data_IF_372500719729
#
_entry.id   IF_372500719729
#
_cell.length_a   1.000
_cell.length_b   1.000
_cell.length_c   1.000
_cell.angle_alpha   90.00
_cell.angle_beta   90.00
_cell.angle_gamma   90.00
#
_symmetry.space_group_name_H-M   'P 1'
#
loop_
_entity.id
_entity.type
_entity.pdbx_description
1 polymer ?
#
# COMPACT_ATOMS: atom_id res chain seq x y z
N UNK A 1 10.71 -4.29 -27.00
CA UNK A 1 10.02 -4.81 -27.98
C UNK A 1 9.00 -5.51 -26.94
N UNK A 2 7.61 -5.75 -26.79
CA UNK A 2 6.82 -6.51 -25.75
C UNK A 2 6.72 -7.93 -26.32
N UNK A 3 7.41 -9.01 -25.77
CA UNK A 3 7.49 -10.06 -26.26
C UNK A 3 6.84 -11.10 -24.97
N UNK A 4 6.41 -12.37 -24.77
CA UNK A 4 5.65 -13.13 -24.36
C UNK A 4 6.45 -13.19 -22.81
N UNK A 5 7.84 -12.97 -23.04
CA UNK A 5 8.44 -13.03 -21.45
C UNK A 5 8.27 -12.14 -20.47
N UNK A 6 8.31 -10.85 -21.48
CA UNK A 6 7.94 -9.74 -20.41
C UNK A 6 6.46 -9.66 -19.92
N UNK A 7 6.00 -9.82 -21.21
CA UNK A 7 4.10 -9.69 -20.76
C UNK A 7 3.74 -11.01 -19.66
N UNK A 8 5.06 -12.04 -19.28
CA UNK A 8 4.68 -12.77 -18.09
C UNK A 8 5.82 -12.18 -16.97
N UNK A 9 6.43 -11.19 -17.04
CA UNK A 9 7.40 -10.60 -16.14
C UNK A 9 6.34 -9.83 -15.32
N UNK A 10 5.36 -8.79 -15.96
CA UNK A 10 4.77 -7.77 -15.40
C UNK A 10 3.38 -8.21 -15.23
N UNK A 11 3.19 -9.33 -15.82
CA UNK A 11 1.58 -10.67 -15.45
C UNK A 11 1.53 -9.70 -14.14
N UNK A 12 0.29 -9.14 -13.33
CA UNK A 12 -0.31 -9.14 -11.73
C UNK A 12 -1.18 -10.25 -11.71
N UNK A 13 -0.76 -11.50 -12.51
CA UNK A 13 -1.15 -12.34 -11.98
C UNK A 13 -1.87 -13.13 -10.18
N UNK A 14 -2.69 -13.46 -9.71
CA UNK A 14 -3.48 -13.81 -8.81
C UNK A 14 -3.67 -12.72 -7.72
N UNK A 15 -3.27 -11.30 -8.12
CA UNK A 15 -3.88 -9.83 -7.01
C UNK A 15 -5.37 -9.89 -7.38
N UNK A 16 -5.51 -9.47 -6.30
CA UNK A 16 -7.39 -9.07 -6.31
C UNK A 16 -7.66 -7.74 -6.99
N UNK A 17 -6.77 -6.61 -6.98
CA UNK A 17 -6.41 -5.56 -7.20
C UNK A 17 -5.70 -5.25 -8.61
N UNK A 18 -5.90 -4.65 -9.45
CA UNK A 18 -4.38 -4.16 -10.45
C UNK A 18 -3.24 -3.39 -10.06
N UNK A 19 -3.75 -2.70 -8.80
CA UNK A 19 -3.14 -1.68 -7.56
C UNK A 19 -2.23 -2.82 -6.83
N UNK A 20 -2.80 -3.71 -6.19
CA UNK A 20 -2.59 -4.27 -4.82
C UNK A 20 -0.82 -5.02 -4.86
N UNK A 21 -0.34 -5.14 -4.12
CA UNK A 21 1.24 -5.46 -4.10
C UNK A 21 1.16 -6.37 -4.26
N UNK A 22 1.94 -6.90 -4.74
CA UNK A 22 2.80 -8.64 -5.21
C UNK A 22 3.80 -8.87 -3.42
N UNK A 23 3.93 -9.79 -3.43
CA UNK A 23 4.56 -10.88 -2.21
C UNK A 23 6.12 -9.95 -1.92
N UNK A 24 6.77 -10.10 -3.38
CA UNK A 24 7.64 -9.85 -3.09
C UNK A 24 8.04 -8.22 -3.36
N UNK A 25 6.54 -7.38 -4.06
CA UNK A 25 6.82 -5.95 -3.88
C UNK A 25 6.52 -5.47 -2.15
N UNK A 26 6.00 -6.24 -1.51
CA UNK A 26 5.59 -5.95 0.30
C UNK A 26 6.76 -6.08 1.12
N UNK A 27 7.55 -7.42 0.37
CA UNK A 27 8.77 -8.03 1.24
C UNK A 27 9.62 -6.31 1.04
N UNK A 28 9.82 -5.80 0.08
CA UNK A 28 10.79 -4.45 0.36
C UNK A 28 10.26 -3.28 0.74
N UNK A 29 8.92 -3.27 1.02
CA UNK A 29 8.17 -2.04 1.98
C UNK A 29 8.01 -2.16 3.10
N UNK A 30 7.99 -3.46 3.95
CA UNK A 30 7.64 -4.16 5.30
C UNK A 30 8.55 -3.74 6.04
N UNK A 31 9.85 -3.58 5.81
CA UNK A 31 11.40 -3.14 6.94
C UNK A 31 10.72 -1.84 7.10
N UNK A 32 10.54 -0.78 6.12
CA UNK A 32 9.99 1.17 6.55
C UNK A 32 9.11 0.85 7.75
N UNK A 33 8.08 0.32 7.69
CA UNK A 33 6.75 0.35 8.45
C UNK A 33 6.92 -0.15 9.80
N UNK A 34 6.57 0.62 10.71
CA UNK A 34 6.48 0.17 11.95
C UNK A 34 6.06 -0.58 12.12
N UNK A 35 6.33 -1.73 13.21
CA UNK A 35 6.20 -2.98 13.72
C UNK A 35 5.04 -2.80 14.45
N UNK A 36 3.88 -3.80 14.49
CA UNK A 36 3.06 -3.50 15.56
C UNK A 36 3.44 -3.32 17.18
N UNK A 37 2.69 -2.39 17.58
CA UNK A 37 2.37 -1.83 18.85
C UNK A 37 2.30 -3.17 20.04
N UNK A 38 3.26 -3.18 20.96
CA UNK A 38 3.09 -4.43 21.87
C UNK A 38 2.48 -3.72 22.91
N UNK A 39 1.81 -2.16 22.86
CA UNK A 39 1.12 -1.50 24.24
C UNK A 39 -0.04 -0.82 23.50
N UNK A 40 -1.42 -1.15 24.16
CA UNK A 40 -2.36 -0.32 23.42
C UNK A 40 -3.59 -1.19 22.64
N UNK A 41 -4.38 -0.73 22.05
CA UNK A 41 -5.60 -1.56 21.23
C UNK A 41 -4.82 -2.10 19.58
N UNK A 42 -4.75 -3.75 19.95
CA UNK A 42 -4.03 -4.17 18.72
C UNK A 42 -4.65 -3.37 17.23
N UNK A 43 -4.18 -3.32 16.41
CA UNK A 43 -4.31 -2.57 14.91
C UNK A 43 -5.80 -3.47 13.94
N UNK A 44 -6.40 -3.20 13.84
CA UNK A 44 -7.59 -3.55 13.27
C UNK A 44 -7.07 -4.04 11.88
N UNK A 45 -6.47 -3.07 11.24
CA UNK A 45 -6.23 -3.57 10.04
C UNK A 45 -4.93 -3.88 9.39
N UNK A 46 -4.10 -4.86 8.53
CA UNK A 46 -2.82 -4.91 8.37
C UNK A 46 -2.16 -3.85 7.25
N UNK A 47 -1.03 -3.30 7.96
CA UNK A 47 -0.68 -2.42 6.92
C UNK A 47 -0.49 -2.69 5.90
N UNK A 48 -0.57 -3.90 4.85
CA UNK A 48 -0.25 -4.46 3.58
C UNK A 48 -1.97 -3.40 2.78
N UNK A 49 -2.70 -4.47 3.65
CA UNK A 49 -4.15 -3.35 3.24
C UNK A 49 -4.09 -1.77 3.02
N UNK A 50 -3.48 -0.92 3.44
CA UNK A 50 -3.72 0.06 4.06
C UNK A 50 -2.37 1.18 3.09
N UNK A 51 -1.43 0.51 2.83
CA UNK A 51 -0.36 0.56 1.53
C UNK A 51 -1.37 0.03 0.69
N UNK A 52 -2.02 -0.62 0.17
CA UNK A 52 -2.88 -0.94 -1.13
C UNK A 52 -3.73 -0.57 -1.11
N UNK A 53 -4.40 0.26 -0.26
CA UNK A 53 -5.60 1.35 -0.59
C UNK A 53 -4.75 2.67 -0.98
N UNK A 54 -4.03 3.49 -0.24
CA UNK A 54 -2.86 4.31 -0.33
C UNK A 54 -1.89 4.45 -1.99
N UNK A 55 -1.74 3.12 -2.23
CA UNK A 55 -1.11 3.43 -3.74
C UNK A 55 -2.19 2.66 -5.05
N UNK A 56 -3.62 2.62 -4.73
CA UNK A 56 -4.99 2.51 -5.24
C UNK A 56 -5.30 3.64 -5.65
N UNK A 57 -5.16 4.49 -4.71
CA UNK A 57 -5.87 5.98 -4.61
C UNK A 57 -4.85 7.26 -5.51
N UNK A 58 -3.66 6.65 -5.39
CA UNK A 58 -2.67 7.41 -6.05
C UNK A 58 -2.31 6.79 -7.44
N UNK A 59 -1.94 5.82 -7.47
CA UNK A 59 -2.29 5.54 -9.76
C UNK A 59 -2.97 5.36 -10.27
N UNK A 60 -4.61 6.22 -9.22
CA UNK A 60 -5.44 6.37 -10.35
C UNK A 60 -5.73 7.74 -10.07
N UNK A 61 -4.74 8.49 -9.44
CA UNK A 61 -5.17 9.70 -9.19
C UNK A 61 -6.65 10.46 -8.24
N UNK A 62 -7.37 9.53 -7.68
CA UNK A 62 -8.38 9.54 -7.19
C UNK A 62 -8.25 10.47 -5.82
N UNK A 63 -9.67 11.08 -5.80
CA UNK A 63 -9.98 11.16 -4.76
C UNK A 63 -10.19 10.69 -3.59
N UNK A 64 -10.12 10.25 -1.82
CA UNK A 64 -10.42 9.65 -0.55
C UNK A 64 -11.41 9.18 -0.71
N UNK A 65 -12.56 9.97 -1.19
CA UNK A 65 -14.03 9.58 -0.88
C UNK A 65 -14.30 8.27 -2.20
N UNK A 66 -13.58 8.03 -3.09
CA UNK A 66 -13.43 7.24 -4.11
C UNK A 66 -12.87 5.95 -4.27
N UNK A 67 -11.91 5.40 -2.55
CA UNK A 67 -11.94 4.12 -2.15
C UNK A 67 -12.58 3.37 -1.70
N UNK A 68 -12.52 2.11 -2.68
CA UNK A 68 -13.73 1.05 -2.97
C UNK A 68 -14.25 0.58 -1.46
N UNK A 69 -14.75 0.12 -1.13
CA UNK A 69 -15.31 -0.52 0.33
C UNK A 69 -14.59 -2.07 0.69
N UNK A 70 -13.89 -2.60 -0.33
CA UNK A 70 -13.17 -3.88 0.08
C UNK A 70 -11.82 -3.14 0.44
N UNK A 71 -11.70 -2.26 0.89
CA UNK A 71 -10.43 -1.24 1.62
C UNK A 71 -10.66 -1.36 3.67
N UNK A 72 -10.00 -1.14 4.11
CA UNK A 72 -10.22 -0.18 5.26
C UNK A 72 -10.68 1.10 5.04
N UNK A 73 -11.52 1.42 5.71
CA UNK A 73 -12.43 2.65 6.13
C UNK A 73 -11.21 3.82 5.94
N UNK A 74 -12.15 4.73 4.76
CA UNK A 74 -11.31 5.70 4.16
C UNK A 74 -10.89 6.73 5.49
N UNK A 75 -11.17 6.66 6.69
CA UNK A 75 -10.65 7.80 7.78
C UNK A 75 -9.77 6.89 8.48
N UNK A 76 -9.57 5.54 8.24
CA UNK A 76 -8.19 4.46 8.68
C UNK A 76 -7.11 4.89 7.92
N UNK A 77 -7.62 4.99 6.34
CA UNK A 77 -6.40 4.98 5.33
C UNK A 77 -5.52 6.71 5.41
N UNK A 78 -6.73 7.93 5.38
CA UNK A 78 -6.27 8.83 5.74
C UNK A 78 -5.36 8.89 6.58
N UNK A 79 -5.61 8.81 7.95
CA UNK A 79 -4.69 8.50 9.13
C UNK A 79 -3.65 8.36 9.01
N UNK A 80 -3.31 6.97 8.78
CA UNK A 80 -2.21 6.48 8.56
C UNK A 80 -1.23 7.28 7.76
N UNK A 81 -1.88 7.33 6.30
CA UNK A 81 -1.04 8.22 5.46
C UNK A 81 -0.61 9.77 5.80
N UNK A 82 -1.10 10.23 6.33
CA UNK A 82 -0.82 11.72 7.32
C UNK A 82 0.07 11.36 8.28
N UNK A 83 0.08 10.65 8.86
CA UNK A 83 1.07 9.89 10.42
C UNK A 83 2.44 9.61 9.58
N UNK A 84 2.35 9.31 8.29
CA UNK A 84 3.58 8.73 7.24
C UNK A 84 4.08 9.68 6.90
N UNK A 85 3.49 10.84 6.01
CA UNK A 85 3.97 12.21 5.79
C UNK A 85 4.55 12.79 6.73
N UNK A 86 3.97 12.78 7.56
CA UNK A 86 4.18 13.71 8.86
C UNK A 86 5.69 13.49 9.56
N UNK A 87 5.71 11.84 9.46
CA UNK A 87 7.27 11.46 9.86
C UNK A 87 7.89 11.33 9.08
N UNK A 88 8.14 11.60 7.98
CA UNK A 88 9.42 11.50 6.68
C UNK A 88 9.08 10.13 6.13
N UNK A 89 8.37 8.91 6.80
CA UNK A 89 8.59 7.56 6.30
C UNK A 89 8.01 7.27 4.36
N UNK A 90 7.67 7.99 4.22
CA UNK A 90 7.37 8.45 2.45
C UNK A 90 8.50 9.42 1.97
N UNK A 91 8.98 9.96 2.79
CA UNK A 91 10.48 10.77 1.90
C UNK A 91 11.79 9.74 2.25
N UNK A 92 11.78 8.74 2.56
CA UNK A 92 12.85 7.47 3.45
C UNK A 92 13.00 6.53 2.36
N UNK A 93 11.42 6.13 2.34
CA UNK A 93 10.97 5.23 1.10
C UNK A 93 11.14 5.57 -0.08
N UNK A 94 11.63 7.12 -0.99
CA UNK A 94 11.79 7.07 -2.02
C UNK A 94 13.13 7.48 -2.36
N UNK A 95 14.17 7.77 -1.40
CA UNK A 95 15.43 7.63 -1.25
C UNK A 95 16.58 6.69 -0.74
N UNK A 96 15.76 5.72 -1.05
CA UNK A 96 16.17 4.28 -0.74
C UNK A 96 16.62 3.72 -1.68
#
# INVERSE_FOLDING_TARGET
MWTDTTRAQYARAGLTLPSDLTDAEWSVLEPFLPPPSHVGRPRKWPLRRIVEAILYLLRGGLPWRMLPPCFPPVSTVRRWFYLWRDNKLWLSLNHT
#
